data_IF_913459242897
#
_entry.id   IF_913459242897
#
_cell.length_a   1.000
_cell.length_b   1.000
_cell.length_c   1.000
_cell.angle_alpha   90.00
_cell.angle_beta   90.00
_cell.angle_gamma   90.00
#
_symmetry.space_group_name_H-M   'P 1'
#
loop_
_entity.id
_entity.type
_entity.pdbx_description
1 polymer ?
#
# COMPACT_ATOMS: atom_id res chain seq x y z
N UNK A 1 -35.45 -11.45 2.40
CA UNK A 1 -34.87 -10.34 1.41
C UNK A 1 -35.09 -10.76 0.05
N UNK A 2 -34.97 -10.06 -1.02
CA UNK A 2 -34.59 -10.13 -2.10
C UNK A 2 -33.96 -10.51 -2.50
N UNK A 3 -32.47 -10.67 -2.23
CA UNK A 3 -31.71 -10.88 -2.85
C UNK A 3 -31.32 -12.42 -2.23
N UNK A 4 -32.09 -12.98 -1.31
CA UNK A 4 -31.83 -14.48 -0.74
C UNK A 4 -32.68 -15.44 -1.85
N UNK A 5 -33.71 -14.91 -2.38
CA UNK A 5 -34.61 -15.88 -3.36
C UNK A 5 -33.48 -15.91 -4.79
N UNK A 6 -32.78 -14.89 -4.76
CA UNK A 6 -32.01 -14.56 -5.77
C UNK A 6 -30.65 -15.83 -6.08
N UNK A 7 -30.46 -15.60 -5.12
CA UNK A 7 -28.90 -16.53 -4.66
C UNK A 7 -29.54 -17.91 -4.78
N UNK A 8 -30.07 -18.31 -3.55
CA UNK A 8 -31.47 -19.59 -3.50
C UNK A 8 -31.61 -20.29 -5.02
N UNK A 9 -32.22 -19.41 -6.20
CA UNK A 9 -32.16 -20.38 -7.22
C UNK A 9 -30.77 -20.48 -8.28
N UNK A 10 -30.00 -19.36 -8.02
CA UNK A 10 -28.65 -19.14 -8.58
C UNK A 10 -28.06 -20.53 -7.79
N UNK A 11 -28.02 -20.98 -6.76
CA UNK A 11 -27.73 -22.09 -5.76
C UNK A 11 -28.04 -23.01 -6.83
N UNK A 12 -29.32 -23.29 -6.54
CA UNK A 12 -30.13 -24.27 -7.15
C UNK A 12 -29.40 -24.72 -8.51
N UNK A 13 -29.63 -24.10 -9.52
CA UNK A 13 -29.06 -24.49 -10.72
C UNK A 13 -27.80 -25.00 -11.32
N UNK A 14 -26.52 -24.25 -10.08
CA UNK A 14 -25.19 -24.01 -10.44
C UNK A 14 -25.37 -25.59 -10.03
N UNK A 15 -26.00 -25.96 -8.98
CA UNK A 15 -25.86 -27.53 -8.49
C UNK A 15 -25.78 -28.49 -9.67
N UNK A 16 -26.93 -27.87 -10.00
CA UNK A 16 -27.44 -29.15 -11.42
C UNK A 16 -26.24 -29.08 -12.53
N UNK A 17 -25.70 -27.74 -12.92
CA UNK A 17 -25.04 -27.68 -13.70
C UNK A 17 -23.16 -28.30 -13.57
N UNK A 18 -22.52 -27.34 -12.05
CA UNK A 18 -21.19 -28.45 -11.59
C UNK A 18 -21.46 -29.25 -10.91
N UNK A 19 -22.45 -30.01 -10.31
CA UNK A 19 -22.72 -30.96 -9.56
C UNK A 19 -21.75 -31.36 -8.57
N UNK A 20 -20.94 -32.71 -8.42
CA UNK A 20 -19.89 -32.66 -7.58
C UNK A 20 -18.67 -32.04 -7.44
N UNK A 21 -18.40 -31.28 -8.75
CA UNK A 21 -17.41 -30.01 -8.94
C UNK A 21 -17.89 -28.87 -8.54
N UNK A 22 -18.62 -28.33 -7.64
CA UNK A 22 -19.20 -27.30 -6.74
C UNK A 22 -18.71 -27.36 -5.84
N UNK A 23 -17.03 -26.32 -4.73
CA UNK A 23 -16.95 -26.65 -3.63
C UNK A 23 -18.19 -25.88 -2.94
N UNK A 24 -18.05 -24.60 -3.43
CA UNK A 24 -19.23 -24.10 -2.94
C UNK A 24 -19.78 -22.53 -3.31
N UNK A 25 -20.46 -22.02 -3.23
CA UNK A 25 -20.81 -20.38 -3.08
C UNK A 25 -20.66 -19.47 -2.13
N UNK A 26 -20.18 -18.18 -1.90
CA UNK A 26 -19.44 -17.76 -0.96
C UNK A 26 -19.90 -16.59 -1.00
N UNK A 27 -20.16 -15.57 -0.83
CA UNK A 27 -21.15 -13.76 -1.27
C UNK A 27 -20.23 -13.35 0.21
N UNK A 28 -19.59 -12.13 -0.21
CA UNK A 28 -19.14 -11.22 0.39
C UNK A 28 -19.85 -9.79 -0.09
N UNK A 29 -18.98 -8.87 0.14
CA UNK A 29 -19.63 -7.26 -0.27
C UNK A 29 -20.31 -6.79 0.71
N UNK A 30 -21.04 -6.18 0.57
CA UNK A 30 -22.12 -5.06 1.17
C UNK A 30 -23.34 -6.29 1.64
N UNK A 31 -23.55 -7.29 1.07
CA UNK A 31 -24.60 -8.68 1.72
C UNK A 31 -23.99 -9.03 2.90
N UNK A 32 -22.07 -9.31 3.28
CA UNK A 32 -22.18 -9.54 4.36
C UNK A 32 -21.44 -8.52 5.26
N UNK A 33 -21.34 -7.46 4.82
CA UNK A 33 -20.99 -6.38 6.00
C UNK A 33 -22.64 -5.71 6.96
N UNK A 34 -23.30 -6.53 6.41
CA UNK A 34 -25.02 -6.00 6.73
C UNK A 34 -25.69 -4.75 6.15
N UNK A 35 -24.78 -3.88 5.14
CA UNK A 35 -25.27 -2.65 4.40
C UNK A 35 -25.99 -2.93 3.29
N UNK A 36 -25.98 -3.93 2.84
CA UNK A 36 -26.72 -4.24 1.28
C UNK A 36 -27.79 -3.49 1.16
N UNK A 37 -27.92 -2.58 -0.05
CA UNK A 37 -29.09 -1.77 -0.14
C UNK A 37 -29.81 -2.17 -2.04
N UNK A 38 -30.55 -3.00 -2.19
CA UNK A 38 -30.92 -3.65 -3.36
C UNK A 38 -31.21 -2.55 -4.64
N UNK A 39 -31.55 -1.55 -4.24
CA UNK A 39 -31.42 -0.27 -5.27
C UNK A 39 -29.51 0.13 -5.92
N UNK A 40 -29.00 0.03 -4.70
CA UNK A 40 -27.34 0.46 -4.46
C UNK A 40 -26.35 -0.22 -4.79
N UNK A 41 -26.89 -1.37 -4.36
CA UNK A 41 -25.80 -2.16 -4.51
C UNK A 41 -25.85 -3.53 -5.25
N UNK A 42 -25.17 -3.97 -5.75
CA UNK A 42 -24.50 -5.43 -6.36
C UNK A 42 -24.67 -6.66 -5.25
N UNK A 43 -24.96 -7.75 -5.99
CA UNK A 43 -24.92 -9.15 -5.16
C UNK A 43 -23.42 -9.58 -5.75
N UNK A 44 -22.45 -9.51 -4.93
CA UNK A 44 -21.10 -10.30 -5.19
C UNK A 44 -20.68 -11.41 -4.23
N UNK A 45 -20.41 -12.24 -5.19
CA UNK A 45 -20.52 -13.72 -4.67
C UNK A 45 -19.24 -14.30 -5.66
N UNK A 46 -18.47 -15.09 -4.89
CA UNK A 46 -17.29 -16.42 -5.84
C UNK A 46 -17.81 -17.80 -5.35
N UNK A 47 -18.09 -18.37 -6.93
CA UNK A 47 -18.09 -19.93 -6.87
C UNK A 47 -16.76 -20.44 -6.97
N UNK A 48 -16.74 -21.37 -5.80
CA UNK A 48 -15.50 -22.02 -6.00
C UNK A 48 -15.30 -23.74 -6.13
N UNK A 49 -14.62 -24.65 -7.30
CA UNK A 49 -14.78 -25.27 -7.66
C UNK A 49 -13.54 -25.77 -7.86
N UNK A 50 -13.73 -28.09 -8.13
CA UNK A 50 -12.48 -27.99 -7.92
C UNK A 50 -11.67 -28.57 -8.83
N UNK A 51 -12.21 -28.38 -9.77
CA UNK A 51 -11.40 -29.01 -11.45
C UNK A 51 -12.25 -27.14 -12.61
N UNK A 52 -11.46 -27.51 -13.46
CA UNK A 52 -11.86 -26.61 -14.43
C UNK A 52 -13.07 -27.13 -15.30
N UNK A 53 -13.65 -25.85 -15.48
CA UNK A 53 -15.37 -26.07 -16.16
C UNK A 53 -15.17 -25.70 -17.38
N UNK A 54 -15.67 -26.52 -18.33
CA UNK A 54 -15.89 -26.79 -19.87
C UNK A 54 -16.41 -25.38 -20.20
N UNK A 55 -16.55 -25.64 -21.61
CA UNK A 55 -17.41 -24.26 -22.21
C UNK A 55 -18.54 -24.39 -22.04
N UNK A 56 -19.29 -25.82 -21.95
CA UNK A 56 -20.74 -25.87 -21.96
C UNK A 56 -21.30 -25.60 -20.83
N UNK A 57 -20.98 -26.02 -19.60
CA UNK A 57 -20.53 -25.66 -18.18
C UNK A 57 -20.64 -23.61 -18.31
N UNK A 58 -19.80 -23.48 -18.54
CA UNK A 58 -19.39 -21.79 -18.92
C UNK A 58 -20.71 -20.76 -19.55
N UNK A 59 -21.13 -21.35 -20.38
CA UNK A 59 -22.62 -21.10 -21.15
C UNK A 59 -23.45 -21.93 -20.17
N UNK A 60 -23.56 -22.82 -19.39
CA UNK A 60 -24.54 -22.81 -18.91
C UNK A 60 -24.65 -22.01 -17.60
N UNK A 61 -24.07 -22.05 -16.69
CA UNK A 61 -23.74 -21.23 -16.00
C UNK A 61 -23.88 -19.04 -16.47
N UNK A 62 -23.65 -18.98 -17.31
CA UNK A 62 -23.82 -17.61 -18.08
C UNK A 62 -25.47 -17.00 -17.87
N UNK A 63 -26.05 -18.55 -18.60
CA UNK A 63 -27.57 -18.49 -19.16
C UNK A 63 -28.43 -18.33 -18.06
N UNK A 64 -28.15 -18.77 -16.74
CA UNK A 64 -28.70 -18.69 -15.77
C UNK A 64 -28.49 -17.50 -15.16
N UNK A 65 -27.72 -16.84 -15.12
CA UNK A 65 -27.29 -15.33 -14.65
C UNK A 65 -27.83 -14.66 -16.20
N UNK A 66 -27.87 -14.92 -17.03
CA UNK A 66 -28.60 -13.80 -18.01
C UNK A 66 -30.66 -13.90 -18.17
N UNK A 67 -30.66 -15.37 -17.87
CA UNK A 67 -32.56 -15.44 -17.88
C UNK A 67 -32.71 -15.19 -16.67
N UNK A 68 -32.04 -14.83 -15.32
CA UNK A 68 -32.28 -14.08 -14.29
C UNK A 68 -31.90 -12.44 -13.91
N UNK A 69 -31.72 -11.95 -14.79
CA UNK A 69 -31.01 -10.39 -15.24
C UNK A 69 -32.37 -9.08 -14.37
N UNK A 70 -33.58 -9.88 -14.58
CA UNK A 70 -34.39 -8.57 -14.40
C UNK A 70 -34.93 -8.59 -13.03
N UNK A 71 -34.33 -9.62 -12.16
CA UNK A 71 -34.47 -10.29 -11.20
C UNK A 71 -33.75 -9.14 -10.40
N UNK A 72 -32.03 -8.83 -10.64
CA UNK A 72 -31.05 -8.19 -10.21
C UNK A 72 -31.63 -7.28 -9.68
N UNK A 73 -30.60 -6.55 -8.21
CA UNK A 73 -30.39 -4.94 -8.34
C UNK A 73 -30.15 -4.27 -9.70
N UNK A 74 -30.59 -3.02 -9.43
CA UNK A 74 -29.98 -1.84 -10.36
C UNK A 74 -28.57 -2.05 -10.71
N UNK A 75 -27.36 -2.22 -9.75
CA UNK A 75 -26.21 -2.42 -10.22
C UNK A 75 -25.55 -3.68 -10.53
N UNK A 76 -26.97 -4.84 -10.51
CA UNK A 76 -26.91 -5.88 -10.77
C UNK A 76 -25.89 -6.83 -10.02
N UNK A 77 -25.37 -7.68 -10.85
CA UNK A 77 -24.48 -8.86 -9.55
C UNK A 77 -22.87 -8.93 -9.95
N UNK A 78 -21.84 -9.18 -9.16
CA UNK A 78 -20.87 -9.89 -9.89
C UNK A 78 -20.36 -11.14 -8.87
N UNK A 79 -19.93 -11.66 -10.43
CA UNK A 79 -19.64 -13.31 -9.82
C UNK A 79 -17.90 -13.46 -10.81
N UNK A 80 -17.42 -14.52 -9.56
CA UNK A 80 -15.94 -15.46 -10.52
C UNK A 80 -16.42 -16.43 -10.08
N UNK A 81 -15.77 -17.29 -10.86
CA UNK A 81 -15.82 -18.69 -10.77
C UNK A 81 -14.08 -19.24 -10.43
N UNK A 82 -13.68 -19.69 -10.12
CA UNK A 82 -12.27 -19.97 -9.35
C UNK A 82 -12.23 -21.32 -8.61
N UNK A 83 -10.57 -22.01 -9.08
CA UNK A 83 -10.43 -22.93 -8.60
C UNK A 83 -10.49 -23.07 -7.21
N UNK A 84 -10.39 -24.01 -5.88
CA UNK A 84 -10.60 -24.30 -4.78
C UNK A 84 -8.94 -24.43 -4.02
N UNK A 85 -7.90 -24.60 -5.50
CA UNK A 85 -6.57 -24.61 -5.90
C UNK A 85 -5.79 -23.51 -5.44
N UNK A 86 -6.70 -22.58 -5.71
CA UNK A 86 -6.28 -20.96 -5.94
C UNK A 86 -6.92 -20.25 -4.61
N UNK A 87 -7.90 -20.75 -3.78
CA UNK A 87 -8.23 -20.73 -2.41
C UNK A 87 -7.62 -20.94 -1.58
N UNK A 88 -7.12 -22.05 -1.88
CA UNK A 88 -6.44 -22.82 -0.68
C UNK A 88 -4.98 -22.07 -0.63
N UNK A 89 -4.11 -22.04 -1.71
CA UNK A 89 -2.77 -21.73 -1.81
C UNK A 89 -2.81 -20.57 -2.58
N UNK A 90 -3.10 -19.39 -1.79
CA UNK A 90 -3.97 -17.69 -2.47
C UNK A 90 -2.38 -17.81 -3.28
N UNK A 91 -2.62 -17.30 -4.81
CA UNK A 91 -2.16 -16.70 -5.61
C UNK A 91 -2.46 -15.30 -6.28
N UNK A 92 -1.40 -14.41 -6.38
CA UNK A 92 -2.08 -13.12 -6.75
C UNK A 92 -0.72 -12.33 -8.36
N UNK A 93 -1.53 -12.77 -9.14
CA UNK A 93 -2.94 -12.22 -9.46
C UNK A 93 -4.04 -13.46 -9.44
N UNK A 94 -4.65 -13.62 -9.14
CA UNK A 94 -5.61 -14.97 -8.44
C UNK A 94 -6.40 -15.59 -10.06
N UNK A 95 -6.06 -16.70 -10.67
CA UNK A 95 -6.80 -16.84 -11.79
C UNK A 95 -8.28 -17.53 -12.07
N UNK A 96 -9.06 -17.31 -12.71
CA UNK A 96 -10.11 -16.78 -12.96
C UNK A 96 -10.93 -18.13 -14.30
N UNK A 97 -11.85 -18.71 -13.61
CA UNK A 97 -12.30 -19.89 -15.07
C UNK A 97 -13.45 -18.87 -15.93
N UNK A 98 -13.96 -18.05 -14.56
CA UNK A 98 -15.41 -16.98 -15.41
C UNK A 98 -15.29 -15.92 -14.99
N UNK A 99 -16.00 -14.68 -15.49
CA UNK A 99 -16.01 -13.64 -14.44
C UNK A 99 -16.96 -13.15 -15.44
N UNK A 100 -18.14 -12.56 -14.45
CA UNK A 100 -19.26 -11.37 -14.66
C UNK A 100 -19.41 -10.46 -13.93
N UNK A 101 -19.89 -9.36 -14.52
CA UNK A 101 -20.54 -8.36 -13.70
C UNK A 101 -21.27 -7.64 -14.95
N UNK A 102 -21.86 -6.45 -14.51
CA UNK A 102 -23.30 -5.80 -15.20
C UNK A 102 -22.31 -5.18 -16.67
N UNK A 103 -20.78 -4.68 -16.35
CA UNK A 103 -20.12 -3.92 -17.03
C UNK A 103 -20.04 -5.11 -18.63
N UNK A 104 -19.87 -6.64 -17.87
CA UNK A 104 -19.84 -7.16 -19.18
C UNK A 104 -21.45 -7.59 -20.27
N UNK A 105 -22.24 -7.43 -19.39
CA UNK A 105 -23.52 -7.57 -20.26
C UNK A 105 -23.51 -7.64 -21.49
N UNK A 106 -23.30 -6.51 -22.31
CA UNK A 106 -23.65 -6.08 -23.54
C UNK A 106 -22.39 -7.42 -24.37
N UNK A 107 -21.39 -7.23 -23.81
CA UNK A 107 -20.09 -8.33 -24.53
C UNK A 107 -20.98 -9.19 -24.65
N UNK A 108 -21.46 -10.25 -23.39
CA UNK A 108 -21.96 -11.59 -23.97
C UNK A 108 -23.09 -11.56 -24.49
N UNK A 109 -24.37 -10.56 -24.76
CA UNK A 109 -25.35 -10.72 -25.62
C UNK A 109 -25.04 -10.63 -26.83
N UNK A 110 -23.70 -9.65 -27.03
CA UNK A 110 -23.20 -10.04 -28.53
C UNK A 110 -22.51 -11.21 -29.32
N UNK A 111 -22.10 -11.89 -28.48
CA UNK A 111 -21.25 -13.37 -28.69
C UNK A 111 -21.39 -14.20 -27.19
N UNK A 112 -22.40 -14.56 -26.81
CA UNK A 112 -22.49 -15.58 -25.74
C UNK A 112 -20.95 -16.81 -25.67
N UNK A 113 -21.32 -17.37 -26.82
CA UNK A 113 -20.02 -18.62 -26.85
C UNK A 113 -18.62 -17.53 -26.83
N UNK A 114 -18.58 -17.17 -27.63
CA UNK A 114 -17.20 -16.14 -27.61
C UNK A 114 -16.66 -15.39 -26.41
N UNK A 115 -17.47 -15.24 -25.70
CA UNK A 115 -17.80 -14.83 -24.24
C UNK A 115 -16.95 -15.59 -23.27
N UNK A 116 -18.04 -16.25 -23.14
CA UNK A 116 -17.49 -17.53 -22.19
C UNK A 116 -16.39 -18.59 -22.32
N UNK A 117 -15.91 -18.40 -23.94
CA UNK A 117 -14.32 -19.03 -24.35
C UNK A 117 -13.57 -18.05 -23.96
N UNK A 118 -13.86 -17.02 -23.73
CA UNK A 118 -12.58 -15.84 -23.51
C UNK A 118 -12.64 -15.22 -22.31
N UNK A 119 -13.32 -15.42 -21.64
CA UNK A 119 -13.75 -14.73 -20.67
C UNK A 119 -12.91 -15.60 -19.18
N UNK A 120 -11.69 -15.95 -19.30
CA UNK A 120 -10.76 -16.32 -18.33
C UNK A 120 -9.73 -15.53 -18.48
N UNK A 121 -8.75 -15.56 -17.45
CA UNK A 121 -7.59 -14.54 -16.39
C UNK A 121 -7.66 -14.69 -15.67
N UNK A 122 -6.10 -14.16 -15.08
CA UNK A 122 -6.27 -13.62 -13.84
C UNK A 122 -6.37 -12.34 -13.90
N UNK A 123 -7.14 -12.03 -12.52
CA UNK A 123 -7.66 -10.61 -11.17
C UNK A 123 -6.85 -10.55 -9.82
N UNK A 124 -6.64 -9.36 -9.74
CA UNK A 124 -5.83 -8.76 -9.07
C UNK A 124 -6.79 -8.61 -7.70
N UNK A 125 -7.79 -7.89 -7.92
CA UNK A 125 -9.05 -8.03 -6.89
C UNK A 125 -9.59 -8.81 -6.10
N UNK A 126 -9.62 -9.82 -6.53
CA UNK A 126 -9.52 -11.36 -6.02
C UNK A 126 -9.21 -11.31 -5.01
N UNK A 127 -8.14 -10.65 -4.42
CA UNK A 127 -7.22 -10.90 -3.49
C UNK A 127 -8.38 -10.15 -2.19
N UNK A 128 -9.05 -8.67 -2.91
CA UNK A 128 -10.36 -8.38 -1.91
C UNK A 128 -10.91 -8.99 -1.46
N UNK A 129 -11.63 -9.98 -2.24
CA UNK A 129 -12.86 -10.84 -2.47
C UNK A 129 -12.40 -11.81 -1.08
N UNK A 130 -11.75 -12.33 -1.54
CA UNK A 130 -11.13 -13.74 -0.80
C UNK A 130 -10.84 -12.68 0.58
N UNK A 131 -10.19 -11.43 0.84
CA UNK A 131 -9.89 -10.94 2.46
C UNK A 131 -11.41 -10.98 3.10
N UNK A 132 -12.57 -10.32 2.48
CA UNK A 132 -13.89 -9.74 2.41
C UNK A 132 -14.55 -11.31 3.09
N UNK A 133 -14.23 -12.51 2.07
CA UNK A 133 -14.93 -13.86 2.72
C UNK A 133 -14.21 -13.92 3.66
N UNK A 134 -12.76 -14.15 3.79
CA UNK A 134 -12.16 -14.72 5.16
C UNK A 134 -12.83 -13.82 6.42
N UNK A 135 -13.00 -12.26 6.71
CA UNK A 135 -13.22 -11.58 7.63
C UNK A 135 -14.68 -11.57 8.24
N UNK A 136 -15.78 -11.72 7.06
CA UNK A 136 -17.39 -11.81 6.94
C UNK A 136 -18.48 -12.30 6.30
N UNK A 137 -17.29 -12.73 5.46
CA UNK A 137 -18.18 -13.79 4.15
C UNK A 137 -19.28 -14.89 4.71
N UNK A 138 -19.98 -14.89 3.97
CA UNK A 138 -21.36 -15.91 4.29
C UNK A 138 -21.28 -17.17 3.25
N UNK A 139 -21.06 -18.28 4.08
CA UNK A 139 -21.31 -19.67 3.12
C UNK A 139 -22.56 -19.45 2.50
N UNK A 140 -22.73 -19.48 1.16
CA UNK A 140 -24.17 -19.17 0.65
C UNK A 140 -24.46 -21.12 0.38
N UNK A 141 -23.47 -21.94 0.11
CA UNK A 141 -23.24 -23.20 0.00
C UNK A 141 -22.17 -24.25 -0.29
N UNK A 142 -22.01 -25.08 0.22
CA UNK A 142 -20.77 -26.01 0.73
C UNK A 142 -20.03 -26.19 1.89
N UNK A 143 -18.71 -25.97 1.63
CA UNK A 143 -17.78 -26.09 2.52
C UNK A 143 -18.25 -25.07 3.31
N UNK A 144 -16.99 -25.04 4.60
CA UNK A 144 -17.08 -23.59 5.53
C UNK A 144 -16.10 -22.78 5.08
N UNK A 145 -15.49 -21.86 5.54
CA UNK A 145 -14.61 -20.72 4.68
C UNK A 145 -13.79 -20.85 4.84
N UNK A 146 -12.99 -21.43 6.10
CA UNK A 146 -11.77 -21.81 7.06
C UNK A 146 -11.22 -23.01 6.10
N UNK A 147 -12.16 -24.25 5.61
CA UNK A 147 -11.87 -25.17 4.72
C UNK A 147 -11.06 -24.78 3.74
N UNK A 148 -11.69 -23.86 2.70
CA UNK A 148 -11.50 -23.12 1.09
C UNK A 148 -10.49 -22.14 0.94
N UNK A 149 -10.67 -21.21 2.08
CA UNK A 149 -9.79 -20.04 1.83
C UNK A 149 -8.50 -20.28 2.80
N UNK A 150 -7.76 -20.06 2.38
CA UNK A 150 -6.12 -19.53 3.20
C UNK A 150 -5.92 -18.07 3.59
N UNK A 151 -4.84 -18.31 4.04
CA UNK A 151 -4.30 -16.58 4.58
C UNK A 151 -3.95 -15.90 3.36
N UNK A 152 -4.74 -14.71 3.47
CA UNK A 152 -4.54 -13.52 2.24
C UNK A 152 -3.30 -12.73 2.59
N UNK A 153 -1.68 -12.31 2.02
CA UNK A 153 -1.17 -11.43 2.65
C UNK A 153 -1.78 -9.80 1.96
N UNK A 154 -2.11 -8.93 3.24
CA UNK A 154 -2.25 -7.95 3.76
C UNK A 154 -1.94 -6.87 2.58
N UNK A 155 -0.59 -7.04 2.17
CA UNK A 155 -0.24 -6.14 1.14
C UNK A 155 -1.22 -6.32 -0.22
N UNK A 156 -1.57 -7.52 -0.89
CA UNK A 156 -2.87 -7.51 -1.72
C UNK A 156 -4.06 -6.99 -1.37
N UNK A 157 -4.47 -7.11 -0.34
CA UNK A 157 -5.88 -6.48 -0.02
C UNK A 157 -5.62 -4.96 -0.22
N UNK A 158 -4.62 -4.12 0.34
CA UNK A 158 -3.85 -3.19 0.41
C UNK A 158 -3.73 -2.57 -1.29
N UNK A 159 -3.22 -3.42 -2.14
CA UNK A 159 -3.24 -2.89 -3.62
C UNK A 159 -4.59 -2.72 -4.01
N UNK A 160 -5.27 -3.43 -3.47
CA UNK A 160 -6.48 -4.20 -4.74
C UNK A 160 -7.40 -2.76 -4.17
N UNK A 161 -7.40 -2.16 -2.68
CA UNK A 161 -8.47 -0.88 -2.38
C UNK A 161 -8.02 0.25 -2.64
N UNK A 162 -6.55 0.12 -2.68
CA UNK A 162 -5.82 1.35 -3.63
C UNK A 162 -5.60 1.44 -4.83
N UNK A 163 -6.03 0.65 -5.59
CA UNK A 163 -6.28 0.78 -7.07
C UNK A 163 -7.86 0.90 -7.06
N UNK A 164 -8.85 0.99 -6.11
CA UNK A 164 -9.89 1.84 -6.26
C UNK A 164 -9.87 3.57 -6.26
N UNK A 165 -9.19 3.97 -5.53
CA UNK A 165 -8.75 5.33 -5.49
C UNK A 165 -7.80 5.98 -6.33
N UNK A 166 -6.74 5.35 -7.08
CA UNK A 166 -5.87 6.10 -7.78
C UNK A 166 -6.32 7.37 -9.08
N UNK A 167 -7.35 7.39 -9.16
CA UNK A 167 -8.13 8.60 -9.96
C UNK A 167 -8.68 9.47 -8.87
N UNK A 168 -8.99 9.33 -7.55
CA UNK A 168 -10.06 9.54 -7.20
C UNK A 168 -10.37 11.13 -7.00
N UNK A 169 -9.28 12.17 -7.73
CA UNK A 169 -9.45 13.45 -8.10
C UNK A 169 -10.18 13.74 -9.28
N UNK A 170 -10.16 12.87 -10.58
CA UNK A 170 -10.79 12.49 -11.78
C UNK A 170 -12.64 12.24 -11.12
N UNK A 171 -12.14 10.85 -10.32
CA UNK A 171 -13.63 9.68 -10.08
C UNK A 171 -14.87 10.85 -8.89
N UNK A 172 -14.22 11.84 -8.89
CA UNK A 172 -15.17 12.08 -7.26
C UNK A 172 -16.00 13.28 -7.90
N UNK A 173 -15.48 13.37 -9.12
CA UNK A 173 -16.33 14.32 -9.86
C UNK A 173 -17.76 13.97 -10.91
N UNK A 174 -17.64 12.22 -11.18
CA UNK A 174 -18.77 11.51 -11.58
C UNK A 174 -19.17 10.70 -10.64
N UNK A 175 -18.35 10.27 -10.04
CA UNK A 175 -18.96 8.86 -8.70
C UNK A 175 -18.34 9.78 -7.19
N UNK A 176 -19.01 10.81 -6.69
CA UNK A 176 -18.49 11.58 -5.84
C UNK A 176 -18.51 10.38 -4.80
N UNK A 177 -19.69 9.76 -4.29
CA UNK A 177 -19.97 8.63 -2.85
C UNK A 177 -18.96 7.91 -3.03
N UNK A 178 -18.70 7.04 -4.20
CA UNK A 178 -17.77 5.81 -4.53
C UNK A 178 -16.83 6.32 -3.77
N UNK A 179 -16.11 7.54 -4.62
CA UNK A 179 -14.68 8.09 -4.35
C UNK A 179 -14.30 8.46 -2.43
N UNK A 180 -15.71 9.17 -2.41
CA UNK A 180 -15.21 9.57 -0.66
C UNK A 180 -15.26 8.62 0.32
N UNK A 181 -16.30 7.71 -0.24
CA UNK A 181 -16.51 6.49 0.84
C UNK A 181 -15.35 5.05 0.50
N UNK A 182 -14.16 5.30 -0.57
CA UNK A 182 -13.11 4.68 -1.22
C UNK A 182 -12.01 4.88 -0.38
N UNK A 183 -11.86 6.34 -0.41
CA UNK A 183 -10.86 7.68 0.12
C UNK A 183 -10.53 6.59 2.23
N UNK A 184 -12.00 6.82 2.34
CA UNK A 184 -12.44 6.91 3.94
C UNK A 184 -11.60 5.44 4.17
N UNK A 185 -12.35 3.97 3.36
CA UNK A 185 -12.04 3.03 3.41
C UNK A 185 -10.80 2.52 3.49
N UNK A 186 -10.17 3.21 2.57
CA UNK A 186 -8.43 2.73 2.58
C UNK A 186 -7.81 3.77 3.82
N UNK A 187 -7.84 4.99 4.16
CA UNK A 187 -7.58 4.86 5.31
C UNK A 187 -7.80 4.76 7.02
N UNK A 188 -8.95 4.36 6.56
CA UNK A 188 -9.22 3.67 8.13
C UNK A 188 -8.71 1.96 7.88
N UNK A 189 -7.79 1.23 7.14
CA UNK A 189 -7.64 -0.05 6.82
C UNK A 189 -5.97 0.43 7.13
N UNK A 190 -5.48 1.41 6.78
CA UNK A 190 -4.08 1.28 6.99
C UNK A 190 -3.76 2.01 8.25
N UNK A 191 -4.74 2.62 8.76
CA UNK A 191 -4.48 2.88 10.36
C UNK A 191 -5.20 1.77 11.67
N UNK A 192 -6.37 1.08 10.96
CA UNK A 192 -6.59 0.00 12.25
C UNK A 192 -6.30 -1.09 11.74
N UNK A 193 -5.63 -1.82 10.61
CA UNK A 193 -5.57 -3.41 9.79
C UNK A 193 -7.04 -3.87 9.61
N UNK A 194 -8.27 -2.87 10.20
CA UNK A 194 -9.92 -3.66 10.06
C UNK A 194 -10.15 -3.52 8.66
N UNK A 195 -10.80 -4.63 8.19
CA UNK A 195 -11.44 -4.90 6.91
C UNK A 195 -12.56 -4.37 6.98
N UNK A 196 -13.63 -3.18 5.92
CA UNK A 196 -14.36 -2.36 6.27
C UNK A 196 -15.00 -2.41 5.04
N UNK A 197 -16.74 -2.46 4.99
CA UNK A 197 -17.44 -1.97 4.03
C UNK A 197 -17.22 0.05 3.87
N UNK A 198 -17.70 0.05 2.47
CA UNK A 198 -17.53 1.39 2.24
C UNK A 198 -18.20 2.63 3.22
N UNK A 199 -19.50 1.85 3.71
CA UNK A 199 -19.98 2.66 4.99
C UNK A 199 -19.18 3.04 6.27
N UNK A 200 -18.82 1.73 6.78
CA UNK A 200 -17.75 1.32 8.05
C UNK A 200 -16.75 2.17 7.91
N UNK A 201 -16.15 2.67 6.54
CA UNK A 201 -15.13 3.19 6.57
C UNK A 201 -15.40 4.72 6.69
N UNK A 202 -16.10 5.32 6.05
CA UNK A 202 -16.86 6.58 5.84
C UNK A 202 -17.42 7.10 7.44
N UNK A 203 -17.90 5.70 8.13
CA UNK A 203 -18.17 6.45 9.92
C UNK A 203 -17.41 6.48 10.39
N UNK A 204 -16.24 5.43 10.35
CA UNK A 204 -14.86 5.34 11.49
C UNK A 204 -14.03 7.31 11.09
N UNK A 205 -14.21 7.24 9.50
CA UNK A 205 -13.42 8.52 9.01
C UNK A 205 -14.07 9.90 9.73
N UNK A 206 -15.25 9.71 10.12
CA UNK A 206 -16.19 10.82 10.32
C UNK A 206 -15.89 11.23 11.90
N UNK A 207 -15.76 10.11 12.56
CA UNK A 207 -15.04 10.09 14.09
C UNK A 207 -13.71 10.74 14.00
N UNK A 208 -12.98 10.39 13.45
CA UNK A 208 -11.32 10.58 12.90
C UNK A 208 -10.43 11.27 12.56
N UNK A 209 -11.46 12.34 11.50
CA UNK A 209 -10.63 13.20 11.01
C UNK A 209 -10.87 14.78 11.24
N UNK A 210 -10.35 15.59 10.36
CA UNK A 210 -10.44 17.12 10.60
C UNK A 210 -12.16 17.33 10.20
N UNK A 211 -12.00 18.47 11.52
CA UNK A 211 -14.24 18.73 11.54
C UNK A 211 -13.68 19.80 10.21
N UNK A 212 -12.60 20.29 9.43
CA UNK A 212 -12.88 20.73 8.09
C UNK A 212 -13.47 19.74 7.13
N UNK A 213 -13.11 18.73 6.90
CA UNK A 213 -13.86 17.81 5.72
C UNK A 213 -14.91 16.55 6.59
N UNK A 214 -15.52 16.58 7.70
CA UNK A 214 -16.29 15.62 8.25
C UNK A 214 -17.71 15.66 7.28
N UNK A 215 -18.12 16.98 6.89
CA UNK A 215 -19.11 17.19 6.29
C UNK A 215 -19.28 16.57 4.91
N UNK A 216 -18.55 16.72 4.38
CA UNK A 216 -18.16 15.71 2.97
C UNK A 216 -18.68 14.73 3.26
N UNK A 217 -18.04 13.79 4.05
CA UNK A 217 -18.22 12.23 4.80
C UNK A 217 -19.35 12.21 4.70
N UNK A 218 -20.05 13.09 5.63
CA UNK A 218 -21.53 12.67 6.27
C UNK A 218 -22.13 12.83 5.36
N UNK A 219 -22.09 13.67 4.26
CA UNK A 219 -23.05 13.82 2.86
C UNK A 219 -22.83 12.43 2.08
N UNK A 220 -21.89 12.45 2.20
CA UNK A 220 -21.86 11.05 0.77
C UNK A 220 -22.19 9.78 2.26
N UNK A 221 -22.08 9.55 3.43
CA UNK A 221 -23.05 8.59 4.00
C UNK A 221 -24.45 8.62 3.99
N UNK A 222 -25.15 9.63 3.81
CA UNK A 222 -26.05 10.42 4.01
C UNK A 222 -27.01 9.91 2.41
N UNK A 223 -25.88 10.24 1.20
CA UNK A 223 -26.48 10.30 0.33
C UNK A 223 -26.19 8.48 -0.17
N UNK A 224 -25.36 7.61 0.49
CA UNK A 224 -25.44 6.43 0.34
C UNK A 224 -26.34 5.47 0.86
N UNK A 225 -27.27 6.01 1.62
CA UNK A 225 -28.44 5.12 2.48
C UNK A 225 -29.30 6.11 1.52
N UNK A 226 -29.79 6.98 0.77
CA UNK A 226 -30.90 7.84 0.58
C UNK A 226 -30.67 7.58 -1.02
N UNK A 227 -31.80 8.15 -1.67
CA UNK A 227 -32.21 8.13 -3.02
C UNK A 227 -31.49 9.61 -3.36
N UNK A 228 -30.93 10.15 -2.92
CA UNK A 228 -30.19 11.65 -3.10
C UNK A 228 -28.68 11.87 -3.86
N UNK A 229 -29.14 12.30 -4.58
CA UNK A 229 -27.41 12.69 -5.28
C UNK A 229 -26.57 13.72 -4.31
N UNK A 230 -25.28 13.41 -4.48
CA UNK A 230 -24.30 14.41 -3.77
C UNK A 230 -24.10 15.13 -4.93
N UNK A 231 -24.47 16.50 -3.92
CA UNK A 231 -23.95 17.99 -4.49
C UNK A 231 -22.61 18.00 -4.42
N UNK A 232 -21.56 18.18 -5.10
CA UNK A 232 -20.12 18.77 -5.06
C UNK A 232 -19.81 20.15 -5.64
N UNK A 233 -18.90 20.75 -4.90
CA UNK A 233 -17.89 21.86 -5.27
C UNK A 233 -16.56 21.09 -5.72
N UNK A 234 -16.17 21.68 -6.76
CA UNK A 234 -15.39 21.02 -7.26
C UNK A 234 -13.98 21.64 -6.62
N UNK A 235 -13.78 22.52 -6.35
CA UNK A 235 -12.80 22.90 -5.62
C UNK A 235 -12.43 22.38 -4.07
N UNK A 236 -13.35 22.47 -3.37
CA UNK A 236 -13.14 21.58 -2.11
C UNK A 236 -13.62 20.00 -2.25
N UNK A 237 -13.66 19.76 -2.84
CA UNK A 237 -13.59 17.95 -3.74
C UNK A 237 -12.02 17.92 -3.96
N UNK A 238 -11.65 18.41 -4.88
CA UNK A 238 -10.36 18.74 -4.98
C UNK A 238 -9.21 18.44 -3.60
N UNK A 239 -9.76 20.05 -3.14
CA UNK A 239 -9.14 20.05 -1.45
C UNK A 239 -8.81 18.59 -0.59
N UNK A 240 -10.20 17.78 -0.69
CA UNK A 240 -10.14 16.98 0.26
C UNK A 240 -9.59 15.64 -0.17
N UNK A 241 -9.65 15.09 -1.74
CA UNK A 241 -8.73 14.39 -2.35
C UNK A 241 -6.92 14.32 -1.99
N UNK A 242 -6.62 15.84 -1.96
CA UNK A 242 -5.58 16.23 -1.45
C UNK A 242 -5.23 15.77 0.08
N UNK A 243 -6.01 16.43 0.70
CA UNK A 243 -5.95 16.04 1.90
C UNK A 243 -6.03 14.24 2.21
N UNK A 244 -6.85 13.74 1.33
CA UNK A 244 -6.90 12.38 2.05
C UNK A 244 -5.99 11.35 2.10
N UNK A 245 -5.37 12.14 0.72
CA UNK A 245 -3.43 11.42 0.24
C UNK A 245 -2.74 11.66 1.07
N UNK A 246 -2.60 13.11 1.33
CA UNK A 246 -1.76 13.33 2.51
C UNK A 246 -1.39 12.19 3.55
N UNK A 247 -3.33 12.20 4.30
CA UNK A 247 -3.26 11.17 5.28
C UNK A 247 -2.59 9.88 5.29
N UNK A 248 -2.99 9.57 4.28
CA UNK A 248 -2.91 7.84 3.78
C UNK A 248 -0.98 7.54 3.72
N UNK A 249 -0.57 9.00 3.15
CA UNK A 249 0.85 8.61 2.94
C UNK A 249 1.66 9.05 4.27
N UNK A 250 0.93 10.11 4.86
CA UNK A 250 2.11 9.76 6.40
C UNK A 250 1.80 8.61 6.95
N UNK A 251 0.42 8.06 7.27
CA UNK A 251 -0.06 6.33 7.87
C UNK A 251 0.92 5.65 7.27
N UNK A 252 0.83 5.37 5.92
CA UNK A 252 1.99 4.53 4.95
C UNK A 252 3.42 4.35 5.23
N UNK A 253 3.97 5.96 5.57
CA UNK A 253 4.90 6.55 5.99
C UNK A 253 5.21 6.09 7.80
N UNK A 254 4.29 5.99 8.27
CA UNK A 254 4.27 5.72 9.62
C UNK A 254 4.39 3.81 9.92
N UNK A 255 3.58 2.54 9.12
CA UNK A 255 3.87 2.07 8.83
C UNK A 255 5.14 1.59 8.72
N UNK A 256 5.61 1.71 7.21
CA UNK A 256 7.02 1.03 6.91
C UNK A 256 7.97 1.36 8.52
N UNK A 257 7.96 2.69 8.87
CA UNK A 257 8.43 3.10 10.25
C UNK A 257 8.97 2.18 11.02
N UNK A 258 7.07 1.48 11.66
CA UNK A 258 6.87 0.36 12.82
C UNK A 258 7.43 -0.70 12.19
N UNK A 259 7.34 -1.43 10.94
CA UNK A 259 7.42 -2.12 10.58
C UNK A 259 9.43 -2.82 10.82
N UNK A 260 10.16 -1.76 9.79
CA UNK A 260 11.85 -1.10 10.03
C UNK A 260 12.04 -1.22 11.18
N UNK A 261 11.26 -0.82 12.25
CA UNK A 261 12.18 -0.73 13.82
C UNK A 261 11.98 -1.83 14.43
N UNK A 262 10.61 -2.84 14.28
CA UNK A 262 10.65 -4.36 14.78
C UNK A 262 11.70 -5.14 14.44
N UNK A 263 11.81 -5.04 13.15
CA UNK A 263 13.23 -5.88 12.28
C UNK A 263 14.56 -5.55 12.75
N UNK A 264 14.73 -4.24 13.18
CA UNK A 264 16.18 -3.42 13.80
C UNK A 264 15.79 -3.76 15.13
N UNK A 265 14.83 -4.34 15.53
CA UNK A 265 15.36 -4.35 17.33
C UNK A 265 15.39 -6.10 17.14
N UNK A 266 14.92 -6.53 16.27
CA UNK A 266 15.17 -8.13 16.30
C UNK A 266 17.15 -8.16 16.00
N UNK A 267 17.43 -7.61 14.63
CA UNK A 267 18.59 -7.78 14.49
C UNK A 267 19.49 -7.13 15.43
N UNK A 268 19.82 -6.05 15.61
CA UNK A 268 20.13 -5.35 17.13
C UNK A 268 20.52 -6.01 18.23
N UNK A 269 19.42 -7.35 18.05
CA UNK A 269 20.07 -8.49 19.11
C UNK A 269 21.37 -8.80 19.39
N UNK A 270 21.98 -8.78 18.39
CA UNK A 270 23.15 -10.03 18.07
C UNK A 270 24.22 -8.67 17.95
N UNK A 271 24.76 -7.92 18.48
CA UNK A 271 25.77 -7.14 19.11
C UNK A 271 27.30 -7.41 18.02
N UNK A 272 27.47 -8.61 17.71
CA UNK A 272 28.61 -8.96 17.16
C UNK A 272 28.43 -9.06 15.83
N UNK A 273 26.93 -9.21 15.67
CA UNK A 273 26.68 -9.50 14.15
C UNK A 273 26.59 -7.94 13.55
N UNK A 274 25.81 -6.85 14.27
CA UNK A 274 26.30 -5.01 13.57
C UNK A 274 27.53 -4.84 13.08
N UNK A 275 28.24 -5.03 14.50
CA UNK A 275 29.79 -4.25 13.85
C UNK A 275 30.37 -5.16 12.92
N UNK A 276 30.28 -6.25 12.41
CA UNK A 276 30.64 -6.67 11.31
C UNK A 276 29.58 -6.40 9.99
N UNK A 277 28.74 -6.31 10.30
CA UNK A 277 27.62 -5.24 9.05
C UNK A 277 28.10 -4.14 8.64
N UNK A 278 28.46 -3.25 9.86
CA UNK A 278 28.98 -2.09 9.43
C UNK A 278 30.38 -2.39 9.41
N UNK A 279 31.43 -2.87 9.06
CA UNK A 279 32.55 -2.98 8.58
C UNK A 279 32.58 -2.82 7.16
N UNK A 280 31.63 -4.30 6.74
CA UNK A 280 31.29 -4.68 5.87
C UNK A 280 30.68 -3.67 4.43
N UNK A 281 29.79 -2.75 5.02
CA UNK A 281 29.15 -1.73 4.51
C UNK A 281 29.99 -0.37 4.29
N UNK A 282 30.64 0.22 5.23
CA UNK A 282 31.99 0.90 5.33
C UNK A 282 32.73 0.32 3.71
N UNK A 283 33.54 -1.09 3.95
CA UNK A 283 34.14 -1.46 2.65
C UNK A 283 33.64 -1.74 1.44
N UNK A 284 32.48 -2.00 1.08
CA UNK A 284 31.44 -1.62 -0.16
C UNK A 284 31.50 -0.29 -0.41
N UNK A 285 31.50 0.85 0.30
CA UNK A 285 31.39 2.14 0.06
C UNK A 285 32.87 2.60 -0.27
N UNK A 286 33.59 2.51 0.58
CA UNK A 286 35.35 2.87 0.16
C UNK A 286 35.92 2.49 -0.95
N UNK A 287 35.23 1.16 -1.10
CA UNK A 287 35.68 0.40 -2.35
C UNK A 287 35.56 0.71 -3.69
N UNK A 288 34.11 1.59 -3.77
CA UNK A 288 33.60 2.34 -4.64
C UNK A 288 33.97 3.43 -5.51
N UNK A 289 33.88 3.76 -6.99
CA UNK A 289 34.49 4.83 -7.22
C UNK A 289 34.34 5.84 -7.11
N UNK A 290 32.66 5.97 -6.43
CA UNK A 290 32.23 7.26 -5.86
C UNK A 290 32.67 8.11 -5.03
N UNK A 291 33.17 6.61 -4.00
CA UNK A 291 34.06 7.26 -3.00
C UNK A 291 35.33 7.57 -3.06
N UNK A 292 35.89 6.91 -4.03
CA UNK A 292 37.68 7.16 -4.38
C UNK A 292 37.33 8.43 -4.94
N UNK A 293 36.80 9.22 -5.85
CA UNK A 293 36.67 10.18 -6.76
C UNK A 293 35.89 11.76 -5.53
N UNK A 294 35.85 11.02 -4.73
CA UNK A 294 35.08 12.37 -3.45
C UNK A 294 36.07 12.53 -2.90
N UNK A 295 36.29 14.01 -2.97
CA UNK A 295 37.10 14.48 -1.98
C UNK A 295 36.17 14.93 -0.77
N UNK A 296 34.90 15.54 -0.94
CA UNK A 296 34.61 16.72 0.08
C UNK A 296 33.47 16.21 0.38
N UNK A 297 33.02 15.12 1.54
CA UNK A 297 32.05 14.13 2.42
C UNK A 297 31.52 14.35 2.95
N UNK A 298 30.13 14.38 3.22
CA UNK A 298 28.88 14.71 4.01
C UNK A 298 28.67 13.19 5.07
N UNK A 299 28.65 13.41 5.87
CA UNK A 299 28.06 11.87 6.74
C UNK A 299 27.72 12.20 8.11
N UNK A 300 26.29 12.15 8.11
CA UNK A 300 25.46 11.90 9.17
C UNK A 300 26.03 11.04 10.15
N UNK A 301 25.81 11.65 11.64
CA UNK A 301 26.54 10.93 12.91
C UNK A 301 25.52 9.84 13.32
N UNK A 302 25.99 8.31 12.95
CA UNK A 302 24.95 7.40 13.55
C UNK A 302 24.46 7.68 15.17
N UNK A 303 23.41 7.23 15.31
CA UNK A 303 23.40 6.54 16.45
C UNK A 303 23.04 5.23 16.78
N UNK A 304 22.60 4.71 17.94
CA UNK A 304 22.99 3.08 18.38
C UNK A 304 22.04 2.51 17.95
N UNK A 305 20.78 2.75 17.25
CA UNK A 305 19.83 2.16 15.91
C UNK A 305 20.54 2.04 14.81
N UNK A 306 21.66 2.75 14.31
CA UNK A 306 21.51 3.12 12.83
C UNK A 306 22.95 2.70 12.49
N UNK A 307 23.75 2.63 11.24
CA UNK A 307 25.42 1.84 11.01
C UNK A 307 25.90 2.56 11.75
N UNK A 308 27.13 2.58 12.37
CA UNK A 308 28.30 3.21 13.13
C UNK A 308 28.91 3.65 11.79
N UNK A 309 28.42 5.14 11.12
CA UNK A 309 29.83 5.80 10.60
C UNK A 309 30.85 6.45 11.57
N UNK A 310 30.94 6.02 12.23
CA UNK A 310 32.39 6.47 12.80
C UNK A 310 33.39 5.70 11.90
N UNK A 311 33.46 4.78 11.91
CA UNK A 311 34.18 3.94 11.10
C UNK A 311 34.56 4.66 9.64
N UNK A 312 33.82 5.10 8.99
CA UNK A 312 33.42 5.60 7.53
C UNK A 312 33.83 7.29 7.82
N UNK A 313 33.98 7.47 8.93
CA UNK A 313 34.60 9.10 9.04
C UNK A 313 36.47 9.17 9.14
N UNK A 314 36.44 7.92 10.25
CA UNK A 314 38.16 7.93 10.66
C UNK A 314 39.01 7.10 9.55
N UNK A 315 37.93 6.19 8.61
CA UNK A 315 38.28 6.04 7.59
C UNK A 315 38.60 7.40 6.02
N UNK A 316 37.60 7.79 6.08
CA UNK A 316 37.85 9.51 4.76
C UNK A 316 38.76 10.21 5.69
N UNK A 317 38.67 10.36 7.08
CA UNK A 317 39.93 11.20 7.24
C UNK A 317 41.81 10.45 7.18
N UNK A 318 41.60 9.13 7.50
CA UNK A 318 42.97 8.69 7.16
C UNK A 318 43.23 8.52 5.53
N UNK A 319 42.38 8.56 4.75
CA UNK A 319 42.17 8.55 3.11
C UNK A 319 42.29 10.40 2.56
N UNK A 320 42.55 11.20 3.81
CA UNK A 320 43.52 12.21 3.14
C UNK A 320 42.04 13.02 2.90
N UNK A 321 40.50 12.90 2.77
CA UNK A 321 39.49 13.68 2.28
C UNK A 321 39.06 14.27 3.11
N UNK A 322 38.12 15.54 3.02
CA UNK A 322 37.62 16.35 3.98
C UNK A 322 36.28 15.56 4.03
N UNK A 323 35.94 15.53 5.10
CA UNK A 323 34.59 14.71 6.03
C UNK A 323 33.80 15.68 6.85
N UNK A 324 33.01 16.57 6.91
CA UNK A 324 31.59 16.82 7.24
C UNK A 324 30.47 15.96 7.99
N UNK A 325 30.19 16.91 9.08
CA UNK A 325 29.26 16.66 9.86
C UNK A 325 28.08 17.46 9.93
N UNK A 326 26.55 16.82 10.07
CA UNK A 326 25.33 17.55 10.07
C UNK A 326 25.58 18.94 11.38
N UNK A 327 25.24 20.00 11.41
CA UNK A 327 24.59 21.05 12.24
C UNK A 327 23.59 21.45 12.22
N UNK A 328 22.39 20.83 13.11
CA UNK A 328 20.76 22.16 12.94
C UNK A 328 21.28 23.95 12.69
N UNK A 329 21.01 24.43 12.02
CA UNK A 329 20.57 25.75 12.03
C UNK A 329 19.95 26.74 11.93
N UNK A 330 18.35 25.75 11.85
CA UNK A 330 17.33 26.30 11.62
C UNK A 330 16.25 25.74 11.95
N UNK A 331 15.46 25.69 11.21
CA UNK A 331 13.80 24.52 11.39
C UNK A 331 13.87 23.59 10.46
N UNK A 332 14.40 23.74 9.98
CA UNK A 332 14.66 22.36 8.35
C UNK A 332 16.47 22.36 8.27
N UNK A 333 17.20 23.59 8.37
CA UNK A 333 18.18 23.77 7.41
C UNK A 333 19.38 23.16 8.16
N UNK A 334 20.32 23.18 7.38
CA UNK A 334 21.83 22.42 8.13
C UNK A 334 22.66 22.48 6.73
N UNK A 335 23.85 22.79 8.54
CA UNK A 335 25.19 23.27 8.11
C UNK A 335 26.10 22.05 7.76
N UNK A 336 26.96 21.80 6.29
CA UNK A 336 28.16 21.23 6.67
C UNK A 336 29.51 21.72 7.76
N UNK A 337 29.79 21.15 8.35
CA UNK A 337 30.79 21.43 9.38
C UNK A 337 31.84 20.09 9.19
N UNK A 338 33.22 20.79 9.11
CA UNK A 338 34.38 19.72 8.68
C UNK A 338 34.66 19.58 10.12
N UNK A 339 35.32 18.41 10.12
CA UNK A 339 35.83 17.85 11.22
C UNK A 339 37.29 16.65 11.01
N UNK A 340 38.26 16.78 11.77
CA UNK A 340 39.37 16.02 11.91
C UNK A 340 39.51 15.22 12.81
N UNK A 341 38.50 15.07 13.30
CA UNK A 341 38.74 13.75 14.65
C UNK A 341 37.28 13.89 15.42
N UNK A 342 36.53 12.82 15.92
CA UNK A 342 35.37 12.50 15.96
C UNK A 342 35.81 13.32 17.92
N UNK A 343 36.64 13.10 18.55
CA UNK A 343 36.83 14.21 19.51
C UNK A 343 36.21 15.74 19.42
N UNK A 344 35.91 15.60 18.47
CA UNK A 344 35.22 17.64 18.02
C UNK A 344 33.82 17.06 18.41
N UNK A 345 33.07 16.41 18.87
CA UNK A 345 31.46 15.94 18.81
C UNK A 345 31.61 16.10 19.86
N UNK A 346 30.14 16.98 20.33
CA UNK A 346 29.87 16.37 21.89
C UNK A 346 27.66 16.01 21.69
N UNK A 347 27.64 15.65 22.76
CA UNK A 347 26.00 15.18 22.61
C UNK A 347 25.33 16.53 22.98
N UNK A 348 24.40 16.55 21.92
CA UNK A 348 23.56 17.67 22.49
C UNK A 348 22.04 17.45 22.78
N UNK A 349 21.51 18.10 24.05
CA UNK A 349 20.55 17.83 24.63
C UNK A 349 19.14 17.98 24.12
N UNK A 350 17.61 17.51 23.85
CA UNK A 350 17.39 16.64 24.36
C UNK A 350 17.74 15.00 24.10
N UNK A 351 18.39 14.65 22.86
CA UNK A 351 18.33 13.75 22.15
C UNK A 351 19.70 12.86 21.99
N UNK A 352 20.69 13.34 22.47
CA UNK A 352 22.33 12.67 22.30
C UNK A 352 22.67 12.90 21.60
N UNK A 353 22.41 13.50 20.30
CA UNK A 353 22.81 13.42 19.19
C UNK A 353 24.31 14.38 19.16
N UNK A 354 25.18 13.72 18.65
CA UNK A 354 26.55 14.44 18.29
C UNK A 354 26.85 15.54 17.26
N UNK A 355 27.33 15.97 18.15
CA UNK A 355 27.23 17.59 16.93
C UNK A 355 28.29 18.19 16.82
N UNK A 356 29.19 18.66 16.08
CA UNK A 356 30.44 19.46 16.22
C UNK A 356 30.28 20.59 17.25
N UNK A 357 31.65 20.67 17.95
CA UNK A 357 31.90 21.69 18.92
C UNK A 357 31.94 22.79 18.55
N UNK A 358 32.61 23.66 17.73
CA UNK A 358 32.83 24.29 17.03
C UNK A 358 31.70 24.63 15.29
N UNK A 359 31.51 25.42 14.48
CA UNK A 359 31.27 25.75 13.43
C UNK A 359 31.52 26.39 12.40
N UNK A 360 32.89 26.98 12.64
CA UNK A 360 33.41 28.42 12.02
C UNK A 360 33.80 27.30 10.36
N UNK A 361 34.42 26.33 10.32
CA UNK A 361 34.67 25.52 9.26
C UNK A 361 33.50 24.56 8.46
N UNK A 362 33.08 25.76 7.82
CA UNK A 362 32.08 25.08 7.10
C UNK A 362 32.43 24.69 5.32
N UNK A 363 31.68 23.77 5.16
CA UNK A 363 32.18 22.81 3.74
C UNK A 363 30.80 23.39 2.78
N UNK A 364 31.22 24.42 1.76
CA UNK A 364 29.92 24.66 0.74
C UNK A 364 30.16 22.93 -0.62
N UNK A 365 31.21 23.13 -1.08
CA UNK A 365 31.38 22.11 -1.40
C UNK A 365 31.20 20.72 -1.76
N UNK A 366 30.57 19.73 -2.13
CA UNK A 366 29.75 18.67 -1.56
C UNK A 366 29.73 17.46 -2.67
N UNK A 367 31.36 16.86 -2.64
CA UNK A 367 31.00 15.83 -3.92
C UNK A 367 30.27 14.38 -3.65
N UNK A 368 30.12 14.06 -2.22
CA UNK A 368 29.11 12.83 -2.14
C UNK A 368 28.95 13.21 -0.62
N UNK A 369 27.08 12.84 -0.53
CA UNK A 369 26.43 13.01 0.87
C UNK A 369 26.11 11.35 1.23
N UNK A 370 26.34 11.11 2.18
CA UNK A 370 25.63 9.92 2.64
C UNK A 370 24.12 10.43 3.48
N UNK A 371 23.54 9.53 3.11
CA UNK A 371 22.00 10.00 3.39
C UNK A 371 21.70 8.66 4.72
N UNK A 372 21.11 9.09 5.54
CA UNK A 372 20.31 8.12 6.69
C UNK A 372 19.10 7.71 6.02
N UNK A 373 18.22 6.96 6.64
CA UNK A 373 17.14 6.22 6.13
C UNK A 373 16.84 5.25 6.61
N UNK A 374 15.17 5.42 6.58
CA UNK A 374 15.18 3.47 7.75
C UNK A 374 14.52 2.59 6.80
N UNK A 375 13.78 2.89 5.50
CA UNK A 375 13.40 2.25 4.46
C UNK A 375 14.20 2.55 3.36
N UNK A 376 14.47 1.80 2.63
CA UNK A 376 14.73 2.27 1.31
C UNK A 376 14.21 1.19 0.05
N UNK A 377 14.08 1.59 -1.18
CA UNK A 377 13.79 0.94 -2.16
C UNK A 377 14.73 1.19 -3.51
N UNK A 378 14.70 -0.09 -4.58
CA UNK A 378 15.72 -0.27 -5.55
C UNK A 378 15.61 1.05 -6.90
N UNK A 379 14.67 1.51 -6.43
CA UNK A 379 14.26 3.17 -7.38
C UNK A 379 14.86 4.31 -6.77
N UNK A 380 15.48 4.01 -5.27
CA UNK A 380 16.12 5.24 -4.87
C UNK A 380 15.22 5.87 -4.22
N UNK A 381 14.17 5.48 -3.58
CA UNK A 381 13.15 5.79 -2.83
C UNK A 381 13.58 5.93 -1.34
N UNK A 382 13.07 6.80 -0.77
CA UNK A 382 13.84 6.59 0.98
C UNK A 382 12.45 6.85 2.12
N UNK A 383 12.15 6.40 3.41
CA UNK A 383 11.80 6.32 4.47
C UNK A 383 12.66 7.34 5.77
N UNK A 384 12.57 8.24 5.79
CA UNK A 384 13.67 9.21 6.80
C UNK A 384 12.51 9.20 7.92
N UNK A 385 13.15 9.74 8.78
CA UNK A 385 12.71 10.00 10.33
C UNK A 385 11.28 11.14 10.01
N UNK A 386 11.88 12.01 8.57
CA UNK A 386 9.86 12.36 8.86
C UNK A 386 10.00 13.95 8.57
N UNK A 387 11.23 14.51 9.05
CA UNK A 387 11.96 15.79 9.44
C UNK A 387 12.35 17.03 8.11
N UNK A 388 12.27 16.10 7.37
CA UNK A 388 12.53 16.72 5.90
C UNK A 388 14.03 17.63 5.73
N UNK A 389 14.93 17.18 6.34
CA UNK A 389 16.21 17.82 6.49
C UNK A 389 17.17 17.66 5.38
N UNK A 390 17.63 16.38 5.24
CA UNK A 390 18.27 15.59 3.97
C UNK A 390 17.31 15.78 2.77
N UNK A 391 16.23 15.77 2.54
CA UNK A 391 15.54 16.14 1.48
C UNK A 391 15.96 18.33 0.60
N UNK A 392 15.50 18.68 2.06
CA UNK A 392 16.11 20.14 1.95
C UNK A 392 18.18 20.55 1.41
N UNK A 393 18.45 20.04 2.25
CA UNK A 393 19.63 19.37 2.40
C UNK A 393 20.02 18.94 0.68
N UNK A 394 20.07 17.78 0.26
CA UNK A 394 20.27 17.47 -0.57
C UNK A 394 19.89 18.35 -1.94
N UNK A 395 18.68 19.14 -1.72
CA UNK A 395 18.02 20.00 -2.96
C UNK A 395 19.12 21.20 -3.41
N UNK A 396 19.93 21.18 -2.37
CA UNK A 396 20.94 22.20 -1.93
C UNK A 396 22.52 22.21 -2.46
N UNK A 397 22.56 20.98 -2.31
CA UNK A 397 23.64 20.43 -3.48
C UNK A 397 23.55 19.34 -4.24
N UNK A 398 23.13 20.18 -5.27
CA UNK A 398 22.60 18.40 -6.74
C UNK A 398 23.52 18.41 -7.49
N UNK A 399 24.95 19.26 -7.38
CA UNK A 399 25.85 18.43 -7.78
C UNK A 399 26.38 17.04 -7.17
N UNK A 400 26.28 16.80 -5.87
CA UNK A 400 26.94 15.66 -4.91
C UNK A 400 26.02 14.50 -5.14
N UNK A 401 26.92 13.40 -5.48
CA UNK A 401 26.32 11.86 -5.43
C UNK A 401 25.97 11.56 -4.12
N UNK A 402 24.46 10.74 -4.22
CA UNK A 402 23.99 10.55 -3.06
C UNK A 402 24.18 9.22 -2.59
N UNK A 403 24.33 8.46 -1.46
CA UNK A 403 24.60 7.00 -1.36
C UNK A 403 23.90 7.00 -0.05
N UNK A 404 23.21 5.88 0.10
CA UNK A 404 22.21 5.34 1.78
C UNK A 404 23.60 4.14 1.77
N UNK A 405 23.76 3.71 3.30
CA UNK A 405 23.96 2.42 3.64
C UNK A 405 22.75 1.68 4.34
N UNK A 406 22.13 0.75 4.34
CA UNK A 406 21.54 0.09 4.69
C UNK A 406 21.70 -1.48 5.35
N UNK A 407 20.80 -1.84 6.02
CA UNK A 407 20.70 -3.51 5.67
C UNK A 407 19.88 -3.86 5.19
N UNK A 408 20.08 -5.27 4.45
CA UNK A 408 19.31 -6.10 3.76
C UNK A 408 17.82 -5.57 3.21
N UNK A 409 17.54 -5.73 4.99
CA UNK A 409 16.07 -6.13 5.49
C UNK A 409 15.19 -4.73 5.69
N UNK A 410 16.37 -3.49 5.08
CA UNK A 410 15.44 -2.50 5.11
C UNK A 410 15.10 -2.06 3.89
N UNK A 411 15.86 -2.59 2.86
CA UNK A 411 14.94 -2.26 1.27
C UNK A 411 13.90 -3.19 1.23
N UNK A 412 12.54 -2.82 0.52
CA UNK A 412 11.42 -3.37 0.46
C UNK A 412 11.45 -2.84 -1.02
N UNK A 413 10.53 -3.74 -1.16
CA UNK A 413 9.81 -3.28 -2.83
C UNK A 413 9.60 -1.99 -3.43
N UNK A 414 8.35 -0.95 -2.85
CA UNK A 414 8.56 0.29 -2.90
C UNK A 414 8.12 1.57 -1.44
N UNK A 415 8.99 2.11 -1.49
CA UNK A 415 8.26 2.86 -0.51
C UNK A 415 7.25 3.70 -0.71
N UNK A 416 6.61 4.78 0.23
CA UNK A 416 5.71 5.48 0.34
C UNK A 416 6.39 6.69 -0.25
N UNK A 417 6.05 7.73 -1.07
CA UNK A 417 7.35 8.71 -1.63
C UNK A 417 5.84 9.73 -2.30
N UNK A 418 6.21 11.30 -1.85
CA UNK A 418 5.84 12.09 -2.15
C UNK A 418 6.11 12.85 -3.55
N UNK A 419 6.34 13.68 -4.51
CA UNK A 419 6.76 14.31 -5.51
C UNK A 419 7.76 15.02 -5.07
N UNK A 420 7.55 15.79 -4.15
CA UNK A 420 9.55 16.42 -3.03
C UNK A 420 10.19 15.81 -2.88
N UNK A 421 9.69 14.15 -2.34
CA UNK A 421 10.74 13.43 -1.90
C UNK A 421 12.16 13.27 -2.88
N UNK A 422 13.37 13.18 -2.50
CA UNK A 422 14.79 13.35 -3.02
C UNK A 422 14.92 11.70 -3.48
N UNK A 423 15.07 11.19 -4.66
CA UNK A 423 16.35 9.74 -4.66
C UNK A 423 17.28 9.58 -4.71
N UNK A 424 17.49 8.81 -3.70
CA UNK A 424 18.94 8.37 -3.32
C UNK A 424 19.45 7.82 -4.99
N UNK A 425 20.88 8.10 -5.27
CA UNK A 425 21.52 7.72 -6.34
C UNK A 425 22.16 5.96 -6.23
N UNK A 426 22.54 6.19 -5.20
CA UNK A 426 22.86 4.23 -4.91
C UNK A 426 22.59 4.06 -3.66
N UNK A 427 22.40 3.10 -3.52
CA UNK A 427 21.70 2.33 -1.83
C UNK A 427 22.82 1.36 -2.47
N UNK A 428 24.37 0.84 -1.06
CA UNK A 428 25.19 0.03 -0.66
C UNK A 428 24.26 -1.03 0.79
N UNK A 429 23.59 -2.18 0.29
CA UNK A 429 23.22 -3.60 1.63
C UNK A 429 24.11 -4.81 1.38
#
# INVERSE_FOLDING_TARGET
MKYKVILDNITKEFRCILRDNLTGIYVHGSIAFGCFNFKKSDIDFIVVVKDKISQTEKMALMKVIYDMQESFPEKGIEMSVVLEEYCRNFKCPTPFELHFSNMHLKRYEEDPDNYCRTMNGDDIDLAAHFTVIKECGLVWYGKKIDDVFGDIPQKYYMDSIKDDIMEAEKTIITEPIYTVLNLCRVLSYIKTGKVMSKQQGGIWAADNLDEKYVHIIIQALQCYGSDEEMLIDKKESGEFCSFMFKQILIEEKKNVRNIIKAKKEEFLGDVGRKEEYDRQLVYKLTSSDIYKKAENIFCYIGMNDEIDTSILIEKAIEDGKNISVPKVTGKITMDAVIIDSLAKLKPVKPYGILEPIDDKDKMDKIDLIIVPGLAFDNQGGRVGHGAGYYDYFIKRHKEAHTVALCYDFQVIDKVPEEEHDVKIEKIIY
#
